data_IF_456831620587
#
_entry.id   IF_456831620587
#
_cell.length_a   1.000
_cell.length_b   1.000
_cell.length_c   1.000
_cell.angle_alpha   90.00
_cell.angle_beta   90.00
_cell.angle_gamma   90.00
#
_symmetry.space_group_name_H-M   'P 1'
#
loop_
_entity.id
_entity.type
_entity.pdbx_description
1 polymer ?
#
# COMPACT_ATOMS: atom_id res chain seq x y z
N UNK A 1 34.13 10.66 -0.87
CA UNK A 1 33.06 10.70 -1.63
C UNK A 1 31.66 11.10 -0.78
N UNK A 2 31.47 12.60 -0.69
CA UNK A 2 30.72 13.57 0.42
C UNK A 2 29.48 13.17 -0.10
N UNK A 3 28.37 12.58 0.26
CA UNK A 3 26.71 12.88 -0.10
C UNK A 3 26.60 13.89 1.32
N UNK A 4 26.15 15.32 0.40
CA UNK A 4 25.99 16.62 1.74
C UNK A 4 24.33 15.74 1.51
N UNK A 5 23.77 16.16 2.97
CA UNK A 5 22.41 15.99 3.22
C UNK A 5 21.45 17.62 2.83
N UNK A 6 20.52 17.79 2.92
CA UNK A 6 19.94 18.35 2.35
C UNK A 6 18.74 18.34 3.38
N UNK A 7 19.27 19.47 4.88
CA UNK A 7 18.12 19.26 5.94
C UNK A 7 17.22 20.50 5.66
N UNK A 8 15.95 20.56 5.34
CA UNK A 8 15.07 21.56 5.25
C UNK A 8 14.59 21.80 6.48
N UNK A 9 14.85 23.06 6.76
CA UNK A 9 14.34 23.37 8.11
C UNK A 9 13.53 24.51 7.83
N UNK A 10 11.67 23.63 7.93
CA UNK A 10 10.38 24.82 7.62
C UNK A 10 10.44 25.94 9.55
N UNK A 11 10.63 26.71 8.74
CA UNK A 11 10.63 28.09 9.62
C UNK A 11 9.14 28.19 8.88
N UNK A 12 8.32 28.02 10.00
CA UNK A 12 6.39 28.78 10.61
C UNK A 12 6.49 29.74 10.97
N UNK A 13 6.23 30.63 9.46
CA UNK A 13 5.84 32.40 9.65
C UNK A 13 4.15 32.77 9.60
N UNK A 14 3.83 32.45 10.97
CA UNK A 14 2.66 33.26 11.46
C UNK A 14 2.26 34.38 10.22
N UNK A 15 0.92 34.60 9.31
CA UNK A 15 0.47 35.40 8.98
C UNK A 15 -0.89 35.37 9.50
N UNK A 16 -0.93 36.94 9.57
CA UNK A 16 -2.71 37.46 9.94
C UNK A 16 -3.96 37.36 9.06
N UNK A 17 -4.49 36.88 9.13
CA UNK A 17 -5.70 37.13 8.54
C UNK A 17 -6.34 38.42 8.52
N UNK A 18 -6.32 39.06 6.85
CA UNK A 18 -7.25 40.07 6.79
C UNK A 18 -8.42 39.86 6.03
N UNK A 19 -10.16 39.70 6.31
CA UNK A 19 -10.74 39.59 5.59
C UNK A 19 -11.33 40.75 4.94
N UNK A 20 -11.49 40.19 3.87
CA UNK A 20 -12.01 41.31 2.64
C UNK A 20 -13.35 40.38 2.10
N UNK A 21 -14.27 41.20 2.23
CA UNK A 21 -15.61 40.66 1.33
C UNK A 21 -15.47 41.30 0.34
N UNK A 22 -15.83 41.04 -0.75
CA UNK A 22 -16.57 42.01 -2.08
C UNK A 22 -17.57 40.41 -2.77
N UNK A 23 -18.47 40.54 -2.99
CA UNK A 23 -19.68 40.48 -4.02
C UNK A 23 -19.16 40.55 -4.94
N UNK A 24 -19.28 40.05 -6.54
CA UNK A 24 -19.48 39.97 -7.76
C UNK A 24 -19.97 39.09 -8.64
N UNK A 25 -21.65 39.29 -8.65
CA UNK A 25 -21.92 38.29 -9.93
C UNK A 25 -21.64 38.58 -10.94
N UNK A 26 -21.08 37.95 -12.07
CA UNK A 26 -20.78 37.75 -13.01
C UNK A 26 -21.28 36.42 -13.66
N UNK A 27 -22.32 36.31 -14.42
CA UNK A 27 -22.55 35.44 -15.52
C UNK A 27 -21.37 35.08 -16.18
N UNK A 28 -20.82 33.76 -16.41
CA UNK A 28 -19.68 33.50 -17.73
C UNK A 28 -20.68 33.37 -18.65
N UNK A 29 -20.66 34.11 -19.72
CA UNK A 29 -20.48 33.84 -21.21
C UNK A 29 -19.69 32.85 -22.08
N UNK A 30 -20.33 31.36 -22.10
CA UNK A 30 -19.85 30.26 -22.50
C UNK A 30 -18.99 30.46 -23.92
N UNK A 31 -17.58 30.72 -24.15
CA UNK A 31 -16.57 30.72 -24.96
C UNK A 31 -16.64 28.98 -25.76
N UNK A 32 -17.07 29.15 -26.70
CA UNK A 32 -16.71 28.03 -27.29
C UNK A 32 -15.79 27.87 -27.45
N UNK A 33 -14.42 27.13 -26.84
CA UNK A 33 -12.97 27.06 -27.30
C UNK A 33 -12.80 25.22 -26.83
N UNK A 34 -12.01 24.82 -28.18
CA UNK A 34 -11.29 23.29 -28.19
C UNK A 34 -10.43 23.08 -27.19
N UNK A 35 -11.46 22.40 -26.23
CA UNK A 35 -11.32 21.39 -25.20
C UNK A 35 -10.57 20.29 -25.98
N UNK A 36 -9.33 20.15 -26.06
CA UNK A 36 -8.81 18.59 -25.62
C UNK A 36 -9.02 18.24 -25.12
N UNK A 37 -8.82 16.56 -25.41
CA UNK A 37 -9.85 15.82 -24.76
C UNK A 37 -8.71 15.97 -23.46
N UNK A 38 -8.88 16.51 -22.27
CA UNK A 38 -9.15 16.85 -20.98
C UNK A 38 -9.13 15.41 -20.14
N UNK A 39 -8.25 14.37 -19.72
CA UNK A 39 -8.59 13.09 -19.45
C UNK A 39 -8.85 12.97 -18.29
N UNK A 40 -9.61 13.41 -18.03
CA UNK A 40 -10.53 13.49 -16.32
C UNK A 40 -11.18 12.33 -16.17
N UNK A 41 -10.87 11.81 -14.71
CA UNK A 41 -11.40 11.11 -14.44
C UNK A 41 -13.08 11.17 -13.58
N UNK A 42 -13.77 10.61 -14.49
CA UNK A 42 -15.07 10.64 -13.67
C UNK A 42 -15.64 11.03 -12.48
N UNK A 43 -16.69 12.02 -11.88
CA UNK A 43 -17.06 12.31 -10.92
C UNK A 43 -17.50 11.40 -9.94
N UNK A 44 -17.20 11.33 -9.34
CA UNK A 44 -18.15 9.82 -8.32
C UNK A 44 -18.54 10.67 -7.59
N UNK A 45 -19.82 10.78 -7.15
CA UNK A 45 -21.03 10.90 -6.46
C UNK A 45 -21.71 9.97 -5.32
N UNK A 46 -20.71 9.67 -4.21
CA UNK A 46 -20.67 8.58 -3.31
C UNK A 46 -22.06 8.60 -2.36
N UNK A 47 -22.87 7.74 -2.05
CA UNK A 47 -24.07 7.24 -1.42
C UNK A 47 -23.32 7.86 0.05
N UNK A 48 -24.32 8.36 0.84
CA UNK A 48 -24.34 8.71 2.61
C UNK A 48 -23.76 8.17 3.56
N UNK A 49 -23.45 6.68 3.08
CA UNK A 49 -23.02 5.72 3.76
C UNK A 49 -21.28 5.35 3.17
N UNK A 50 -20.77 6.24 2.00
CA UNK A 50 -19.80 5.69 1.02
C UNK A 50 -18.64 7.24 0.93
N UNK A 51 -17.54 6.59 1.03
CA UNK A 51 -16.74 7.75 0.70
C UNK A 51 -16.21 7.42 -0.97
N UNK A 52 -15.46 8.54 -1.50
CA UNK A 52 -14.77 8.33 -2.69
C UNK A 52 -13.15 8.09 -2.44
N UNK A 53 -12.86 6.67 -2.78
CA UNK A 53 -11.22 6.74 -2.84
C UNK A 53 -10.67 7.01 -4.04
N UNK A 54 -9.87 7.56 -3.96
CA UNK A 54 -8.89 7.96 -5.29
C UNK A 54 -7.86 7.74 -5.18
N UNK A 55 -6.73 7.21 -6.56
CA UNK A 55 -5.36 7.20 -6.70
C UNK A 55 -5.01 7.13 -8.29
N UNK A 56 -3.80 6.73 -7.92
CA UNK A 56 -3.27 6.09 -9.40
C UNK A 56 -2.43 5.28 -9.19
N UNK A 57 -2.72 4.05 -10.62
CA UNK A 57 -1.62 2.87 -10.88
C UNK A 57 -0.61 3.06 -11.85
N UNK A 58 0.63 3.03 -11.54
CA UNK A 58 1.94 2.97 -12.00
C UNK A 58 2.42 1.77 -12.13
N UNK A 59 3.41 1.39 -13.06
CA UNK A 59 4.22 0.36 -12.76
C UNK A 59 5.53 0.50 -11.82
N UNK A 60 5.93 -0.07 -11.28
CA UNK A 60 6.24 -0.25 -9.86
C UNK A 60 7.93 0.04 -10.37
N UNK A 61 8.74 0.84 -9.85
CA UNK A 61 10.11 1.09 -10.16
C UNK A 61 10.49 2.00 -11.41
N UNK A 62 9.34 2.09 -12.27
CA UNK A 62 9.41 3.04 -13.82
C UNK A 62 8.34 4.23 -13.56
N UNK A 63 7.80 4.42 -12.46
CA UNK A 63 6.52 5.22 -12.05
C UNK A 63 5.75 5.68 -13.00
N UNK A 64 5.76 4.64 -14.24
CA UNK A 64 4.69 4.47 -15.21
C UNK A 64 3.47 5.06 -15.06
N UNK A 65 2.60 5.68 -15.77
CA UNK A 65 1.43 5.34 -15.45
C UNK A 65 0.75 3.91 -16.00
N UNK A 66 -0.56 3.61 -15.61
CA UNK A 66 -0.70 2.63 -16.43
C UNK A 66 -2.21 2.93 -16.92
N UNK A 67 -2.60 2.64 -18.75
CA UNK A 67 -4.18 2.80 -18.63
C UNK A 67 -4.45 1.91 -18.43
N UNK A 68 -5.88 1.78 -18.49
CA UNK A 68 -6.78 0.51 -18.47
C UNK A 68 -6.66 -0.56 -17.08
N UNK A 69 -6.20 -0.34 -16.34
CA UNK A 69 -5.89 -1.62 -15.29
C UNK A 69 -7.71 -0.97 -14.30
N UNK A 70 -8.07 -2.36 -14.13
CA UNK A 70 -9.25 -2.69 -13.54
C UNK A 70 -8.68 -2.50 -11.90
N UNK A 71 -9.21 -1.48 -11.27
CA UNK A 71 -9.80 -1.67 -9.90
C UNK A 71 -10.66 -1.67 -9.25
N UNK A 72 -10.84 -2.69 -8.54
CA UNK A 72 -12.44 -3.79 -8.38
C UNK A 72 -12.18 -3.48 -6.43
N UNK A 73 -13.08 -2.73 -5.80
CA UNK A 73 -12.75 -2.68 -4.31
C UNK A 73 -14.75 -2.78 -4.03
N UNK A 74 -14.68 -3.76 -2.99
CA UNK A 74 -16.09 -3.73 -2.13
C UNK A 74 -17.14 -4.39 -3.46
N UNK A 75 -16.59 -5.37 -4.63
CA UNK A 75 -17.63 -5.58 -5.72
C UNK A 75 -17.52 -4.33 -6.42
N UNK A 76 -17.15 -3.20 -6.62
CA UNK A 76 -17.24 -2.52 -7.29
C UNK A 76 -16.30 -2.26 -8.47
N UNK A 77 -16.52 -1.95 -9.54
CA UNK A 77 -14.86 -2.02 -10.42
C UNK A 77 -15.09 -0.52 -11.12
N UNK A 78 -13.60 -0.04 -11.50
CA UNK A 78 -13.62 0.94 -12.44
C UNK A 78 -12.39 1.02 -13.17
N UNK A 79 -11.96 1.63 -14.13
CA UNK A 79 -11.02 1.59 -14.99
C UNK A 79 -10.05 2.40 -14.93
N UNK A 80 -8.38 2.66 -15.02
CA UNK A 80 -7.84 3.59 -14.78
C UNK A 80 -7.86 4.70 -15.96
N UNK A 81 -7.63 5.77 -15.93
CA UNK A 81 -7.49 6.93 -17.18
C UNK A 81 -6.01 6.73 -17.44
N UNK A 82 -5.74 7.40 -18.71
CA UNK A 82 -4.72 7.76 -19.51
C UNK A 82 -3.03 7.90 -18.35
N UNK A 83 -3.36 8.86 -17.57
CA UNK A 83 -2.58 9.40 -16.51
C UNK A 83 -2.29 8.19 -15.14
N UNK A 84 -2.94 6.86 -15.60
CA UNK A 84 -3.21 5.92 -14.79
C UNK A 84 -4.64 6.10 -13.02
N UNK A 85 -4.86 7.08 -13.73
CA UNK A 85 -5.56 7.84 -12.22
C UNK A 85 -7.46 7.27 -12.23
N UNK A 86 -8.28 7.15 -11.17
CA UNK A 86 -9.06 6.25 -10.78
C UNK A 86 -9.88 7.02 -9.78
N UNK A 87 -10.65 7.11 -9.37
CA UNK A 87 -11.97 7.50 -8.01
C UNK A 87 -13.00 6.45 -8.67
N UNK A 88 -13.05 6.13 -7.36
CA UNK A 88 -14.31 4.85 -6.81
C UNK A 88 -15.11 4.69 -5.65
N UNK A 89 -16.21 5.11 -5.61
CA UNK A 89 -17.11 5.09 -3.98
C UNK A 89 -16.91 3.64 -3.14
N UNK A 90 -16.57 3.45 -2.19
CA UNK A 90 -16.20 2.38 -1.04
C UNK A 90 -16.84 2.81 0.22
N UNK A 91 -17.12 1.52 0.68
CA UNK A 91 -18.11 1.66 2.13
C UNK A 91 -17.44 2.63 2.95
N UNK A 92 -17.77 3.09 4.07
CA UNK A 92 -17.43 3.41 5.23
C UNK A 92 -17.91 2.53 6.62
N UNK A 93 -16.20 2.59 7.19
CA UNK A 93 -16.72 2.11 8.29
C UNK A 93 -16.75 0.40 8.59
N UNK A 94 -16.31 -0.22 6.95
CA UNK A 94 -16.78 -1.48 6.79
C UNK A 94 -15.43 -1.93 6.03
N UNK A 95 -14.74 -3.16 6.83
CA UNK A 95 -13.58 -3.88 6.02
C UNK A 95 -13.86 -4.12 4.79
N UNK A 96 -13.07 -3.87 3.51
CA UNK A 96 -13.37 -4.14 2.12
C UNK A 96 -11.75 -4.79 1.76
N UNK A 97 -11.54 -5.08 0.56
CA UNK A 97 -10.32 -5.53 -0.27
C UNK A 97 -9.90 -4.38 -1.35
N UNK A 98 -8.71 -4.50 -1.43
CA UNK A 98 -8.74 -3.95 -3.14
C UNK A 98 -8.01 -5.32 -4.07
N UNK A 99 -9.07 -5.27 -5.09
CA UNK A 99 -7.98 -5.77 -6.11
C UNK A 99 -7.57 -4.65 -7.33
N UNK A 100 -6.32 -5.13 -7.74
CA UNK A 100 -6.07 -4.61 -8.94
C UNK A 100 -5.13 -5.15 -9.86
N UNK A 101 -6.00 -5.16 -11.42
CA UNK A 101 -5.25 -6.47 -12.57
C UNK A 101 -5.13 -5.03 -13.34
N UNK A 102 -4.37 -5.35 -14.58
CA UNK A 102 -3.78 -4.58 -15.29
C UNK A 102 -3.13 -5.89 -16.99
N UNK A 103 -3.37 -5.22 -17.78
CA UNK A 103 -2.34 -6.11 -19.05
C UNK A 103 -1.42 -6.10 -18.62
N UNK A 104 -0.45 -7.27 -18.69
CA UNK A 104 1.40 -7.75 -18.59
C UNK A 104 1.92 -7.20 -17.25
N UNK A 105 0.81 -6.97 -16.31
CA UNK A 105 1.13 -6.61 -15.12
C UNK A 105 0.68 -8.30 -14.14
N UNK A 106 1.06 -8.49 -12.59
CA UNK A 106 1.09 -9.43 -11.97
C UNK A 106 -0.61 -8.83 -11.28
N UNK A 107 -1.17 -9.36 -11.08
CA UNK A 107 -2.56 -9.12 -10.37
C UNK A 107 -1.81 -8.50 -8.39
N UNK A 108 -2.40 -7.21 -7.72
CA UNK A 108 -2.27 -6.73 -6.82
C UNK A 108 -3.45 -7.22 -6.11
N UNK A 109 -3.68 -7.86 -4.94
CA UNK A 109 -4.35 -8.05 -3.70
C UNK A 109 -4.15 -7.27 -2.54
N UNK A 110 -4.41 -6.58 -2.36
CA UNK A 110 -4.24 -5.55 -1.06
C UNK A 110 -4.74 -6.51 0.40
N UNK A 111 -4.39 -6.36 1.42
CA UNK A 111 -4.79 -6.76 2.56
C UNK A 111 -6.20 -5.92 2.62
N UNK A 112 -6.91 -6.39 3.79
CA UNK A 112 -8.03 -5.69 4.41
C UNK A 112 -8.11 -4.56 5.00
N UNK A 113 -8.83 -3.53 4.80
CA UNK A 113 -8.91 -2.21 5.65
C UNK A 113 -10.24 -1.90 5.00
N UNK A 114 -10.54 -0.60 6.55
CA UNK A 114 -11.50 0.52 6.11
C UNK A 114 -10.96 1.68 5.93
N UNK A 115 -12.16 2.76 6.01
CA UNK A 115 -11.97 4.22 6.00
C UNK A 115 -12.89 4.65 7.08
N UNK A 116 -12.41 5.58 7.85
CA UNK A 116 -13.01 5.75 8.77
C UNK A 116 -13.80 7.36 8.54
N UNK A 117 -14.95 7.33 8.55
CA UNK A 117 -15.65 8.68 8.88
C UNK A 117 -15.50 10.17 7.60
N UNK A 118 -14.13 9.59 6.71
CA UNK A 118 -14.15 10.70 5.78
C UNK A 118 -15.08 10.68 4.51
N UNK A 119 -15.23 11.94 4.23
CA UNK A 119 -15.81 11.70 2.59
C UNK A 119 -14.84 11.16 1.11
N UNK A 120 -13.74 11.22 1.35
CA UNK A 120 -13.09 11.31 0.63
C UNK A 120 -11.59 10.74 0.93
N UNK A 121 -11.23 9.88 0.19
CA UNK A 121 -9.37 9.19 0.48
C UNK A 121 -8.69 9.21 -0.49
N UNK A 122 -7.72 10.10 -0.40
CA UNK A 122 -6.48 10.27 -1.73
C UNK A 122 -6.03 9.03 -1.29
N UNK A 123 -5.44 7.76 -2.04
CA UNK A 123 -4.44 6.82 -1.32
C UNK A 123 -3.20 7.14 -2.07
N UNK A 124 -2.87 7.57 -3.13
CA UNK A 124 -1.82 7.79 -4.00
C UNK A 124 -1.51 6.64 -4.73
N UNK A 125 -0.50 6.39 -4.48
CA UNK A 125 0.18 5.60 -5.92
C UNK A 125 0.49 3.92 -5.57
N UNK A 126 -0.64 3.36 -6.56
CA UNK A 126 -0.71 1.51 -6.50
C UNK A 126 0.23 1.05 -6.93
N UNK A 127 1.35 0.62 -6.88
CA UNK A 127 2.38 -0.12 -7.81
C UNK A 127 2.03 -1.42 -8.05
N UNK A 128 2.10 -1.62 -9.46
CA UNK A 128 1.83 -3.29 -9.93
C UNK A 128 3.12 -3.41 -10.33
N UNK A 129 3.99 -4.89 -10.20
CA UNK A 129 4.80 -5.06 -10.83
C UNK A 129 4.67 -6.06 -12.43
N UNK A 130 5.07 -5.28 -13.27
CA UNK A 130 5.30 -6.03 -14.35
C UNK A 130 5.42 -7.36 -14.91
N UNK A 131 4.77 -7.59 -15.76
CA UNK A 131 5.45 -9.27 -15.81
C UNK A 131 6.86 -9.78 -15.46
N UNK A 132 7.28 -8.79 -16.72
CA UNK A 132 8.86 -9.11 -17.07
C UNK A 132 9.61 -8.93 -15.40
N UNK A 133 9.58 -7.63 -14.75
CA UNK A 133 10.24 -7.20 -13.46
C UNK A 133 9.99 -8.54 -12.49
N UNK A 134 8.19 -9.07 -12.70
CA UNK A 134 7.99 -10.02 -11.50
C UNK A 134 8.77 -11.37 -11.79
N UNK A 135 8.79 -11.87 -13.67
CA UNK A 135 9.83 -13.19 -13.60
C UNK A 135 10.96 -12.92 -13.32
N UNK A 136 11.99 -12.16 -13.33
CA UNK A 136 12.68 -11.72 -13.31
C UNK A 136 13.38 -11.46 -11.86
N UNK A 137 12.24 -11.45 -10.50
CA UNK A 137 12.07 -11.53 -9.08
C UNK A 137 12.52 -12.67 -8.71
N UNK A 138 11.11 -13.38 -9.42
CA UNK A 138 11.26 -15.09 -9.19
C UNK A 138 12.21 -15.64 -9.16
N UNK A 139 12.70 -15.50 -10.21
CA UNK A 139 14.62 -16.24 -10.28
C UNK A 139 15.04 -16.04 -8.87
N UNK A 140 15.08 -15.14 -8.09
CA UNK A 140 15.43 -15.43 -7.03
C UNK A 140 14.83 -16.24 -5.70
N UNK A 141 13.48 -16.62 -6.40
CA UNK A 141 12.81 -17.74 -5.16
C UNK A 141 12.73 -18.78 -5.70
N UNK A 142 14.33 -19.62 -5.28
CA UNK A 142 14.96 -21.02 -6.00
C UNK A 142 13.59 -22.23 -5.18
N UNK A 143 12.83 -22.62 -6.18
CA UNK A 143 11.89 -23.69 -5.88
C UNK A 143 10.50 -22.92 -6.44
N UNK A 144 10.38 -21.86 -6.39
CA UNK A 144 8.90 -21.17 -6.70
C UNK A 144 8.47 -21.76 -7.77
N UNK A 145 6.90 -21.68 -7.09
CA UNK A 145 5.47 -22.79 -7.85
C UNK A 145 4.65 -21.63 -8.44
N UNK A 146 4.81 -21.24 -9.10
CA UNK A 146 2.99 -20.62 -9.81
C UNK A 146 2.17 -21.19 -9.63
N UNK A 147 1.86 -22.69 -9.31
CA UNK A 147 0.48 -22.96 -8.65
C UNK A 147 0.23 -22.57 -7.52
N UNK A 148 0.86 -21.78 -6.49
CA UNK A 148 0.84 -21.66 -5.15
C UNK A 148 1.06 -19.92 -4.95
N UNK A 149 1.34 -19.79 -3.99
CA UNK A 149 0.43 -18.52 -3.90
C UNK A 149 2.10 -17.57 -3.83
N UNK A 150 1.94 -15.98 -3.56
CA UNK A 150 2.90 -15.49 -3.38
C UNK A 150 2.46 -14.30 -2.43
N UNK A 151 3.30 -13.91 -1.55
CA UNK A 151 2.52 -12.77 0.13
C UNK A 151 3.70 -12.28 0.08
N UNK A 152 4.08 -10.98 -0.60
CA UNK A 152 4.36 -9.62 0.01
C UNK A 152 3.97 -9.02 1.03
N UNK A 153 5.20 -8.55 2.26
CA UNK A 153 4.85 -8.57 3.27
C UNK A 153 5.52 -7.40 3.55
N UNK A 154 5.08 -6.32 4.16
CA UNK A 154 5.78 -4.69 4.62
C UNK A 154 5.49 -4.75 5.89
N UNK A 155 6.96 -4.62 6.70
CA UNK A 155 7.04 -4.06 7.97
C UNK A 155 7.15 -2.68 7.92
N UNK A 156 6.29 -1.94 8.83
CA UNK A 156 6.12 -0.33 8.95
C UNK A 156 6.27 -0.26 10.69
N UNK A 157 7.17 0.74 11.18
CA UNK A 157 7.49 1.74 11.94
C UNK A 157 6.12 2.62 12.17
N UNK A 158 5.67 2.51 13.22
CA UNK A 158 4.78 3.61 13.78
C UNK A 158 5.59 4.18 14.95
N UNK A 159 5.11 5.69 15.04
CA UNK A 159 5.88 6.18 16.47
C UNK A 159 4.98 6.14 17.39
N UNK A 160 6.02 5.76 18.55
CA UNK A 160 7.69 6.05 18.69
C UNK A 160 8.67 5.13 18.07
N UNK A 161 7.91 3.90 17.44
CA UNK A 161 9.20 2.84 16.85
C UNK A 161 10.12 3.92 16.19
N UNK A 162 11.88 4.04 15.90
CA UNK A 162 12.32 4.76 15.03
C UNK A 162 12.80 4.13 13.59
N UNK A 163 12.48 2.55 13.69
CA UNK A 163 12.39 1.64 12.84
C UNK A 163 12.06 0.40 12.66
N UNK A 164 11.43 -0.33 11.65
CA UNK A 164 11.63 -1.87 11.32
C UNK A 164 13.01 -2.51 11.13
N UNK A 165 14.35 -2.29 11.26
CA UNK A 165 15.19 -2.84 11.11
C UNK A 165 15.83 -4.14 12.04
N UNK A 166 15.73 -5.13 11.61
CA UNK A 166 15.93 -6.17 12.17
C UNK A 166 14.55 -6.60 13.08
N UNK A 167 13.63 -6.57 12.50
CA UNK A 167 12.84 -7.37 12.65
C UNK A 167 12.38 -8.68 11.96
N UNK A 168 12.12 -9.79 12.77
CA UNK A 168 12.01 -10.91 11.82
C UNK A 168 10.49 -11.53 11.76
N UNK A 169 10.27 -12.17 10.77
CA UNK A 169 9.02 -12.40 10.00
C UNK A 169 8.90 -13.83 9.74
N UNK A 170 7.96 -14.79 10.18
CA UNK A 170 7.46 -16.29 10.12
C UNK A 170 6.00 -16.16 9.55
N UNK A 171 5.05 -17.25 8.95
CA UNK A 171 4.03 -17.41 8.95
C UNK A 171 3.12 -18.53 9.30
N UNK A 172 2.53 -17.83 10.10
CA UNK A 172 0.94 -18.99 10.39
C UNK A 172 -0.07 -19.16 9.18
N UNK A 173 -0.50 -20.19 9.48
CA UNK A 173 0.58 -21.36 9.49
C UNK A 173 1.44 -21.46 8.73
N UNK A 174 2.36 -21.66 9.00
CA UNK A 174 3.74 -21.92 8.25
C UNK A 174 3.41 -22.55 6.45
N UNK A 175 3.08 -23.90 6.81
CA UNK A 175 2.56 -25.15 6.00
C UNK A 175 4.10 -25.30 4.65
N UNK A 176 4.05 -25.15 3.53
CA UNK A 176 5.08 -25.43 2.68
C UNK A 176 5.96 -23.90 2.63
N UNK A 177 5.82 -22.89 3.10
CA UNK A 177 5.72 -21.56 2.49
C UNK A 177 7.39 -21.26 2.69
N UNK A 178 8.34 -21.17 2.11
CA UNK A 178 9.60 -20.11 1.52
C UNK A 178 9.45 -18.45 2.04
N UNK A 179 10.68 -18.25 2.53
CA UNK A 179 10.60 -17.08 2.97
C UNK A 179 12.14 -16.45 1.87
N UNK A 180 11.97 -15.15 1.45
CA UNK A 180 12.71 -14.69 1.53
C UNK A 180 12.66 -12.92 2.02
N UNK A 181 13.93 -12.04 2.70
CA UNK A 181 14.01 -11.04 3.02
C UNK A 181 14.34 -10.39 1.66
N UNK A 182 13.64 -9.07 1.41
CA UNK A 182 14.36 -8.06 0.55
C UNK A 182 15.28 -7.28 1.23
N UNK A 183 15.83 -6.87 0.15
CA UNK A 183 16.81 -5.44 -0.03
C UNK A 183 17.53 -5.23 -1.03
N UNK A 184 17.33 -3.79 -1.43
CA UNK A 184 17.21 -2.60 -2.63
C UNK A 184 16.38 -3.16 -3.14
N UNK A 185 15.24 -3.56 -2.95
CA UNK A 185 13.97 -4.57 -3.26
C UNK A 185 14.49 -5.57 -4.18
N UNK A 186 15.28 -6.28 -3.99
CA UNK A 186 15.50 -7.27 -4.18
C UNK A 186 15.47 -9.07 -3.56
N UNK A 187 14.88 -9.55 -3.37
CA UNK A 187 15.10 -10.74 -2.73
C UNK A 187 16.27 -11.36 -2.54
N UNK A 188 16.96 -11.16 -1.35
CA UNK A 188 18.46 -11.38 -0.95
C UNK A 188 18.39 -13.51 -0.15
N UNK A 189 19.24 -13.96 -0.61
CA UNK A 189 19.85 -15.57 -0.11
C UNK A 189 20.61 -14.78 1.27
N UNK A 190 20.56 -15.77 2.34
CA UNK A 190 21.09 -15.60 3.55
C UNK A 190 21.08 -13.99 4.62
N UNK A 191 19.84 -13.34 4.02
CA UNK A 191 19.71 -12.50 4.74
C UNK A 191 18.57 -13.17 6.24
N UNK A 192 18.58 -12.63 6.86
CA UNK A 192 17.56 -12.81 8.25
C UNK A 192 16.65 -11.98 9.11
N UNK A 193 17.16 -10.85 8.59
CA UNK A 193 16.14 -10.06 9.54
C UNK A 193 16.01 -8.75 8.45
N UNK A 194 14.54 -8.11 8.39
CA UNK A 194 14.14 -6.66 8.22
C UNK A 194 15.22 -5.95 8.04
N UNK A 195 15.40 -4.84 6.48
CA UNK A 195 15.83 -3.68 6.56
C UNK A 195 15.31 -2.90 6.94
N UNK A 196 15.84 -1.35 7.11
CA UNK A 196 14.85 -0.17 7.23
C UNK A 196 14.44 0.23 5.81
N UNK A 197 13.52 1.06 5.69
CA UNK A 197 13.10 1.78 4.61
C UNK A 197 13.05 1.14 3.43
N UNK A 198 12.58 -0.32 3.56
CA UNK A 198 12.07 -1.47 2.47
C UNK A 198 10.73 -1.10 1.56
N UNK A 199 9.92 -0.83 0.86
CA UNK A 199 8.86 -0.85 0.75
C UNK A 199 8.27 -2.26 0.77
N UNK A 200 8.70 -3.02 0.45
CA UNK A 200 8.66 -5.00 0.81
C UNK A 200 9.91 -5.02 1.28
N UNK A 201 9.28 -5.88 2.99
CA UNK A 201 10.22 -6.54 4.05
C UNK A 201 10.46 -7.89 3.44
N UNK A 202 9.61 -8.84 3.18
CA UNK A 202 10.03 -10.33 3.06
C UNK A 202 8.88 -10.56 1.94
N UNK A 203 9.04 -11.48 1.44
CA UNK A 203 8.05 -12.52 0.42
C UNK A 203 8.23 -13.63 1.01
N UNK A 204 6.80 -14.46 1.51
CA UNK A 204 6.85 -15.79 1.28
C UNK A 204 6.11 -15.89 0.20
N UNK A 205 6.80 -17.10 -0.11
CA UNK A 205 6.34 -17.89 -1.62
C UNK A 205 6.42 -19.34 -1.65
N UNK A 206 5.73 -20.45 -2.41
CA UNK A 206 5.03 -21.81 -2.35
C UNK A 206 3.86 -21.68 -0.88
N UNK A 207 3.23 -20.45 -0.77
CA UNK A 207 2.45 -20.21 0.07
C UNK A 207 0.89 -21.58 -0.55
N UNK A 208 0.33 -22.02 0.09
CA UNK A 208 -0.79 -22.91 -0.24
C UNK A 208 -1.88 -22.10 -0.40
N UNK A 209 -2.25 -22.13 -1.95
CA UNK A 209 -3.51 -20.99 -2.28
C UNK A 209 -4.72 -21.77 -1.40
N UNK A 210 -5.88 -20.24 -1.02
CA UNK A 210 -6.96 -20.42 -0.27
C UNK A 210 -6.82 -20.66 1.08
N UNK A 211 -5.59 -21.03 1.47
CA UNK A 211 -5.28 -20.92 3.41
C UNK A 211 -5.26 -19.54 3.59
N UNK A 212 -5.94 -19.32 4.53
CA UNK A 212 -5.56 -18.02 5.51
C UNK A 212 -4.39 -18.14 5.98
N UNK A 213 -3.29 -17.23 5.78
CA UNK A 213 -2.24 -16.88 6.22
C UNK A 213 -2.14 -15.78 7.27
N UNK A 214 -1.17 -15.71 8.31
CA UNK A 214 -0.72 -14.33 8.85
C UNK A 214 0.78 -14.36 9.14
N UNK A 215 1.30 -13.02 8.93
CA UNK A 215 2.66 -12.77 9.30
C UNK A 215 2.54 -12.97 10.54
N UNK A 216 3.60 -13.19 11.15
CA UNK A 216 4.16 -13.00 12.38
C UNK A 216 4.93 -12.61 12.74
N UNK A 217 5.40 -11.28 13.32
CA UNK A 217 6.46 -10.37 12.97
C UNK A 217 7.05 -10.78 14.60
N UNK A 218 8.42 -10.65 14.85
CA UNK A 218 9.39 -9.85 16.07
C UNK A 218 10.21 -8.99 15.92
N UNK A 219 10.08 -8.22 16.36
CA UNK A 219 11.16 -7.20 16.82
C UNK A 219 12.35 -7.18 17.80
N UNK A 220 13.06 -6.26 17.99
CA UNK A 220 14.60 -6.72 18.73
C UNK A 220 14.01 -5.68 20.01
N UNK A 221 13.59 -4.41 19.23
CA UNK A 221 12.65 -2.85 20.78
C UNK A 221 12.02 -2.66 20.44
N UNK A 222 10.85 -3.60 19.48
CA UNK A 222 9.62 -2.62 19.63
C UNK A 222 8.44 -3.51 19.62
N UNK A 223 7.57 -3.40 20.22
CA UNK A 223 6.17 -4.25 20.40
C UNK A 223 5.45 -4.04 18.87
N UNK A 224 4.95 -5.31 18.51
CA UNK A 224 3.85 -6.14 17.51
C UNK A 224 2.87 -4.52 17.69
N UNK A 225 1.97 -3.98 16.88
CA UNK A 225 0.67 -3.07 17.04
C UNK A 225 -0.05 -4.12 16.82
N UNK A 226 -1.15 -4.62 17.52
CA UNK A 226 -2.55 -5.10 17.41
C UNK A 226 -3.14 -4.58 16.24
N UNK A 227 -3.99 -5.67 15.28
CA UNK A 227 -4.92 -4.88 14.52
C UNK A 227 -6.64 -5.23 15.33
N UNK A 228 -7.24 -4.07 15.08
CA UNK A 228 -7.34 -2.74 14.25
C UNK A 228 -6.12 -1.70 14.23
N UNK A 229 -5.37 -1.22 13.06
CA UNK A 229 -4.31 -0.24 13.54
C UNK A 229 -4.61 0.63 12.73
N UNK A 230 -4.53 2.15 12.93
CA UNK A 230 -5.06 2.98 12.35
C UNK A 230 -3.22 4.15 11.70
N UNK A 231 -3.83 4.21 10.66
CA UNK A 231 -2.54 5.03 9.75
C UNK A 231 -3.10 6.09 8.92
N UNK A 232 -2.75 6.74 9.43
CA UNK A 232 -3.84 8.57 8.65
C UNK A 232 -4.80 8.14 9.01
N UNK A 233 -5.94 8.25 7.19
CA UNK A 233 -7.69 7.86 7.56
C UNK A 233 -7.68 6.68 7.38
N UNK A 234 -6.88 5.72 7.24
CA UNK A 234 -7.33 4.44 6.69
C UNK A 234 -6.72 3.14 8.11
N UNK A 235 -8.04 2.54 8.22
CA UNK A 235 -7.76 1.59 9.49
C UNK A 235 -7.23 0.09 8.64
N UNK A 236 -6.58 -0.92 9.11
CA UNK A 236 -5.86 -1.84 8.63
C UNK A 236 -6.95 -3.11 9.71
N UNK A 237 -7.77 -3.95 9.42
CA UNK A 237 -9.06 -4.72 10.33
C UNK A 237 -7.98 -5.66 10.58
N UNK A 238 -6.87 -6.73 10.09
CA UNK A 238 -6.80 -7.32 10.21
C UNK A 238 -5.58 -7.78 9.30
N UNK A 239 -4.24 -8.56 9.36
CA UNK A 239 -2.91 -9.25 8.75
C UNK A 239 -3.29 -10.61 8.38
N UNK A 240 -4.66 -10.95 8.56
CA UNK A 240 -5.02 -12.36 7.67
C UNK A 240 -4.97 -12.40 5.84
N UNK A 241 -4.42 -12.87 5.15
CA UNK A 241 -4.94 -13.01 3.70
C UNK A 241 -5.13 -14.23 3.27
N UNK A 242 -5.52 -14.13 2.31
CA UNK A 242 -5.70 -15.65 1.73
C UNK A 242 -5.14 -15.35 0.47
N UNK A 243 -3.82 -16.01 -0.11
CA UNK A 243 -3.36 -16.27 -1.19
C UNK A 243 -4.13 -16.65 -2.80
N UNK A 244 -4.01 -16.25 -3.80
CA UNK A 244 -4.46 -16.97 -5.20
C UNK A 244 -3.30 -17.79 -5.52
N UNK A 245 -3.27 -18.80 -6.60
CA UNK A 245 -2.46 -19.01 -6.97
C UNK A 245 -1.82 -17.98 -8.34
N UNK A 246 -1.09 -18.56 -9.39
CA UNK A 246 -0.74 -17.66 -10.49
C UNK A 246 -0.11 -16.66 -10.59
N UNK A 247 -0.02 -15.15 -11.36
CA UNK A 247 0.22 -14.12 -11.40
C UNK A 247 -0.52 -13.08 -10.53
N UNK A 248 -0.47 -13.71 -9.08
CA UNK A 248 -0.97 -13.02 -8.24
C UNK A 248 -0.26 -12.75 -6.99
N UNK A 249 0.16 -11.12 -6.72
CA UNK A 249 1.03 -10.84 -5.61
C UNK A 249 0.05 -10.60 -4.74
N UNK A 250 -0.26 -11.01 -2.94
CA UNK A 250 -0.86 -10.93 -2.48
C UNK A 250 -0.11 -9.91 -1.41
N UNK A 251 -0.53 -8.55 -1.10
CA UNK A 251 0.28 -7.63 -0.40
C UNK A 251 -0.48 -7.68 1.21
N UNK A 252 0.54 -7.15 1.78
CA UNK A 252 0.36 -7.21 3.48
C UNK A 252 1.13 -6.13 4.39
N UNK A 253 0.36 -5.70 5.12
CA UNK A 253 1.10 -4.29 6.09
C UNK A 253 1.46 -4.95 7.65
N UNK A 254 2.28 -5.14 8.17
CA UNK A 254 2.20 -5.16 9.54
C UNK A 254 2.72 -4.30 9.90
N UNK A 255 3.06 -3.70 11.35
CA UNK A 255 3.24 -2.45 12.26
C UNK A 255 4.21 -2.76 13.24
N UNK A 256 5.11 -1.97 13.91
CA UNK A 256 5.94 -2.06 14.64
C UNK A 256 6.00 -0.68 15.71
N UNK A 257 5.78 -0.85 16.84
CA UNK A 257 4.91 0.65 17.71
C UNK A 257 5.92 1.10 18.64
N UNK A 258 5.37 0.88 20.08
CA UNK A 258 6.01 1.49 21.46
C UNK A 258 7.25 0.46 21.74
N UNK A 259 8.58 0.83 22.19
CA UNK A 259 9.58 0.47 22.28
C UNK A 259 8.85 -1.18 23.44
N UNK A 260 9.80 -1.91 23.70
CA UNK A 260 9.14 -3.11 24.15
C UNK A 260 9.40 -2.42 25.97
N UNK A 261 8.82 -2.85 26.78
CA UNK A 261 8.90 -2.60 28.49
C UNK A 261 10.25 -3.43 28.43
N UNK A 262 11.20 -2.46 29.03
CA UNK A 262 12.52 -2.82 29.53
C UNK A 262 12.22 -3.73 31.00
N UNK A 263 12.34 -5.23 31.11
CA UNK A 263 11.59 -5.70 31.97
C UNK A 263 12.77 -4.84 32.83
N UNK A 264 11.93 -4.28 33.89
CA UNK A 264 12.54 -3.78 35.34
C UNK A 264 13.33 -4.81 36.25
N UNK A 265 14.20 -5.22 36.14
CA UNK A 265 14.87 -6.75 36.48
C UNK A 265 14.25 -6.51 38.42
N UNK A 266 13.82 -7.25 38.64
CA UNK A 266 13.99 -7.12 40.49
C UNK A 266 15.12 -7.83 40.76
N UNK A 267 16.28 -7.24 40.70
CA UNK A 267 17.63 -7.11 41.52
C UNK A 267 17.30 -7.92 43.14
#
# INVERSE_FOLDING_TARGET
MNHRRLLLVFVSLLAPCVAVACSDSTTPTVASGDAGPDASTPEVIPASTEAVQSGRVITAQQETAIEGATVTVAGKSVTTAADGKYAIAVPKDSPFRMRVTAEEHYTLLEQEYSLGGKATLDRGDTQLLSRTTANLLVAFLKGYDKTKGLVSVRVAPLAPCASEEGATVTLDPPGAAQLRYVSGSIPREGQAAVKAGESISVIFYNVEPGVKVRPVVTHPSCEVVPFPVAVGDVSYTNAEVTPEPGEVLTFVRTYVGPPKAVDAGTD
#
